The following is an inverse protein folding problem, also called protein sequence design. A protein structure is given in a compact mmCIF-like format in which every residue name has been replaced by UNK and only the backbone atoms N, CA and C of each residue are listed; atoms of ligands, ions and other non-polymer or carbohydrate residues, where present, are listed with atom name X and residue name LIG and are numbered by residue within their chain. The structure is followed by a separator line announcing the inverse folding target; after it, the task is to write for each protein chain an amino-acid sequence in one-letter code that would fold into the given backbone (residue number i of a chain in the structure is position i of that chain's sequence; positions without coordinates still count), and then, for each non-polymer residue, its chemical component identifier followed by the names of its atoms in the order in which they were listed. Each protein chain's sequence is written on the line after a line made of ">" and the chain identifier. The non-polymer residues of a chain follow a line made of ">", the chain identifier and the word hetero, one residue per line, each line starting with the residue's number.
data_IF_732208192120
#
_entry.id   IF_732208192120
#
_cell.length_a   1.000
_cell.length_b   1.000
_cell.length_c   1.000
_cell.angle_alpha   90.00
_cell.angle_beta   90.00
_cell.angle_gamma   90.00
#
_symmetry.space_group_name_H-M   'P 1'
#
loop_
_entity.id
_entity.type
_entity.pdbx_description
1 polymer ?
#
# COMPACT_ATOMS: atom_id res chain seq x y z
N UNK A 1 6.48 -1.43 -23.81
CA UNK A 1 4.93 -0.65 -24.13
C UNK A 1 4.32 -1.11 -23.31
N UNK A 2 3.63 -2.13 -24.00
CA UNK A 2 2.03 -2.73 -23.15
C UNK A 2 2.53 -2.88 -21.45
N UNK A 3 3.92 -3.27 -21.19
CA UNK A 3 3.68 -3.69 -19.50
C UNK A 3 3.24 -2.39 -18.75
N UNK A 4 4.39 -1.28 -19.14
CA UNK A 4 4.84 0.12 -18.52
C UNK A 4 3.12 0.81 -18.88
N UNK A 5 1.92 -0.02 -19.73
CA UNK A 5 0.24 0.45 -19.86
C UNK A 5 0.14 0.33 -18.70
N UNK A 6 0.07 -1.52 -18.43
CA UNK A 6 -0.55 -2.07 -17.42
C UNK A 6 -0.30 -1.52 -16.33
N UNK A 7 0.77 -1.49 -16.31
CA UNK A 7 1.28 -0.91 -15.01
C UNK A 7 1.16 0.75 -14.34
N UNK A 8 0.64 1.15 -15.69
CA UNK A 8 -0.03 2.67 -15.33
C UNK A 8 -1.37 2.72 -15.18
N UNK A 9 -1.67 1.36 -15.52
CA UNK A 9 -3.69 1.40 -15.54
C UNK A 9 -4.09 0.61 -13.93
N UNK A 10 -3.07 -0.30 -13.89
CA UNK A 10 -3.09 -1.02 -12.64
C UNK A 10 -3.36 0.11 -11.08
N UNK A 11 -1.75 0.70 -11.01
CA UNK A 11 -1.45 1.41 -10.38
C UNK A 11 -2.49 3.24 -9.92
N UNK A 12 -3.69 2.59 -10.98
CA UNK A 12 -4.21 4.27 -10.82
C UNK A 12 -5.27 3.82 -9.42
N UNK A 13 -4.59 5.06 -8.64
CA UNK A 13 -5.46 5.82 -7.38
C UNK A 13 -7.33 5.83 -7.65
N UNK A 14 -7.76 6.23 -8.97
CA UNK A 14 -9.17 5.54 -8.99
C UNK A 14 -9.65 4.08 -9.17
N UNK A 15 -8.47 2.74 -9.27
CA UNK A 15 -8.81 1.79 -9.38
C UNK A 15 -9.14 1.23 -8.04
N UNK A 16 -8.45 1.79 -7.03
CA UNK A 16 -8.17 1.17 -5.80
C UNK A 16 -9.23 1.90 -4.80
N UNK A 17 -9.39 3.05 -5.69
CA UNK A 17 -10.74 4.16 -4.29
C UNK A 17 -11.98 3.28 -5.01
N UNK A 18 -12.16 2.94 -6.40
CA UNK A 18 -13.41 2.24 -6.47
C UNK A 18 -13.57 0.25 -5.71
N UNK A 19 -12.29 -0.08 -5.85
CA UNK A 19 -12.23 -1.22 -5.29
C UNK A 19 -12.72 -1.31 -3.65
N UNK A 20 -11.89 -0.27 -3.07
CA UNK A 20 -12.71 -0.22 -1.41
C UNK A 20 -13.77 0.97 -1.38
N UNK A 21 -14.48 1.34 -2.04
CA UNK A 21 -15.61 1.74 -1.71
C UNK A 21 -16.66 0.48 -2.25
N UNK A 22 -16.50 -0.24 -3.07
CA UNK A 22 -17.13 -1.59 -2.99
C UNK A 22 -17.10 -2.89 -1.91
N UNK A 23 -16.43 -2.02 -0.72
CA UNK A 23 -15.62 -2.72 -0.14
C UNK A 23 -14.86 -3.94 0.21
N UNK A 24 -14.16 -3.84 -1.38
CA UNK A 24 -12.94 -4.63 -1.39
C UNK A 24 -11.50 -4.42 -1.19
N UNK A 25 -10.93 -4.85 -0.26
CA UNK A 25 -9.86 -4.82 0.24
C UNK A 25 -8.62 -4.81 -0.45
N UNK A 26 -7.66 -4.53 -0.89
CA UNK A 26 -6.43 -4.20 -1.57
C UNK A 26 -4.59 -4.41 -0.78
N UNK A 27 -4.59 -5.99 -1.22
CA UNK A 27 -3.09 -5.49 -0.93
C UNK A 27 -1.85 -5.62 -1.88
N UNK A 28 -1.13 -4.60 -2.12
CA UNK A 28 0.09 -4.89 -2.48
C UNK A 28 1.77 -6.10 -2.06
N UNK A 29 1.79 -6.61 -3.13
CA UNK A 29 2.89 -7.50 -2.54
C UNK A 29 3.90 -8.02 -4.22
N UNK A 30 4.82 -7.77 -3.96
CA UNK A 30 5.73 -7.40 -2.92
C UNK A 30 6.96 -6.43 -2.84
N UNK A 31 6.58 -5.23 -1.73
CA UNK A 31 7.51 -3.92 -1.92
C UNK A 31 8.50 -4.62 -0.14
N UNK A 32 9.64 -3.47 -0.84
CA UNK A 32 10.78 -3.98 0.14
C UNK A 32 11.56 -2.80 0.64
N UNK A 33 11.02 -1.94 -0.23
CA UNK A 33 11.51 -0.20 0.02
C UNK A 33 10.52 0.73 0.94
N UNK A 34 10.86 1.63 1.53
CA UNK A 34 9.78 2.32 2.56
C UNK A 34 9.22 3.79 1.67
N UNK A 35 9.75 3.71 0.26
CA UNK A 35 9.29 4.98 -0.67
C UNK A 35 8.10 3.65 -1.45
N UNK A 36 8.11 2.91 -1.61
CA UNK A 36 7.12 2.28 -2.19
C UNK A 36 5.87 1.52 -1.34
N UNK A 37 6.21 1.41 -0.01
CA UNK A 37 5.74 1.43 1.39
C UNK A 37 4.72 2.66 0.81
N UNK A 38 5.08 3.84 0.66
CA UNK A 38 4.55 5.27 1.07
C UNK A 38 3.96 4.96 0.15
N UNK A 39 4.13 4.96 -1.11
CA UNK A 39 3.35 4.70 -2.32
C UNK A 39 2.32 3.84 -2.71
N UNK A 40 2.00 2.65 -1.88
CA UNK A 40 1.37 2.01 -1.48
C UNK A 40 -0.24 2.38 -0.78
N UNK A 41 0.44 2.93 0.21
CA UNK A 41 -0.56 3.79 1.24
C UNK A 41 -1.22 4.94 0.47
N UNK A 42 -0.54 5.78 0.10
CA UNK A 42 -1.07 6.67 -1.03
C UNK A 42 -2.01 6.99 -2.16
N UNK A 43 -1.76 5.31 -2.69
CA UNK A 43 -2.63 4.87 -3.46
C UNK A 43 -4.04 4.32 -2.82
N UNK A 44 -4.09 4.33 -1.74
CA UNK A 44 -4.75 3.62 -1.25
C UNK A 44 -5.02 2.25 -1.22
N UNK A 45 -3.97 1.69 -0.80
CA UNK A 45 -4.21 0.19 -0.32
C UNK A 45 -4.50 -0.41 0.99
N UNK A 46 -4.89 -0.76 1.31
CA UNK A 46 -5.49 -1.37 2.65
C UNK A 46 -3.88 -2.07 3.33
N UNK A 47 -3.14 -2.46 2.93
CA UNK A 47 -1.77 -3.45 3.21
C UNK A 47 -0.78 -3.89 2.56
N UNK A 48 0.52 -3.99 2.97
CA UNK A 48 1.43 -4.04 1.78
C UNK A 48 1.97 -5.82 2.83
N UNK A 49 2.25 -6.53 1.72
CA UNK A 49 3.30 -7.63 1.91
C UNK A 49 4.60 -7.49 1.52
N UNK A 50 5.11 -7.95 2.39
CA UNK A 50 6.67 -7.47 2.24
C UNK A 50 7.37 -8.69 3.32
N UNK A 51 9.19 -8.95 2.48
CA UNK A 51 9.91 -9.94 2.33
C UNK A 51 10.53 -9.50 4.15
N UNK A 52 10.51 -8.19 4.41
CA UNK A 52 11.04 -7.61 5.59
C UNK A 52 9.59 -7.22 6.54
N UNK A 53 9.46 -7.98 7.25
CA UNK A 53 8.47 -7.55 8.37
C UNK A 53 8.87 -6.28 8.67
N UNK A 54 9.97 -6.25 9.81
CA UNK A 54 10.38 -5.41 10.57
C UNK A 54 10.40 -4.00 10.34
N UNK A 55 11.04 -3.93 9.09
CA UNK A 55 11.29 -2.71 8.50
C UNK A 55 9.79 -2.30 7.97
N UNK A 56 9.34 -2.79 7.46
CA UNK A 56 7.46 -2.18 7.62
C UNK A 56 6.71 -2.42 8.77
N UNK A 57 6.94 -2.25 10.30
CA UNK A 57 6.47 -2.63 11.25
C UNK A 57 6.99 -1.00 11.61
N UNK A 58 8.15 -0.63 12.01
CA UNK A 58 9.06 0.74 12.04
C UNK A 58 8.37 1.76 11.62
N UNK A 59 8.06 1.37 10.03
CA UNK A 59 7.13 2.38 8.85
C UNK A 59 6.14 2.56 9.25
N UNK A 60 5.16 1.78 9.77
CA UNK A 60 3.89 2.16 10.25
C UNK A 60 3.60 2.55 11.88
N UNK A 61 5.08 2.22 12.64
CA UNK A 61 5.25 2.75 13.73
C UNK A 61 5.58 4.98 13.64
N UNK A 62 5.85 4.80 13.19
CA UNK A 62 6.84 5.86 12.63
C UNK A 62 5.58 7.55 11.87
N UNK A 63 4.26 6.71 11.08
CA UNK A 63 3.02 7.53 10.30
C UNK A 63 2.16 7.36 10.91
N UNK A 64 1.81 6.34 11.97
CA UNK A 64 0.61 6.32 13.01
C UNK A 64 0.88 6.12 14.04
N UNK A 65 1.14 7.61 15.12
CA UNK A 65 1.31 7.80 16.53
C UNK A 65 0.00 6.94 17.25
N UNK A 66 0.57 5.41 17.48
CA UNK A 66 -0.33 4.47 18.53
C UNK A 66 -0.61 4.91 18.99
N UNK A 67 -1.61 5.71 19.31
CA UNK A 67 -2.38 5.86 20.65
C UNK A 67 -2.77 4.75 21.61
N UNK A 68 -1.63 3.74 21.86
CA UNK A 68 -1.71 2.90 22.81
C UNK A 68 -2.71 3.32 24.02
N UNK A 69 -4.40 3.24 24.03
CA UNK A 69 -5.12 3.63 24.99
C UNK A 69 -6.13 2.32 24.84
N UNK A 70 -5.23 1.10 25.49
CA UNK A 70 -5.99 0.24 26.09
C UNK A 70 -5.08 -1.51 26.39
#
# INVERSE_FOLDING_TARGET
>A
YVVWLIEKLLLRKSLFDHLLKRGIQTYLWVLNEEEDFEKAFELGAVGVMTDYPTKLRKFLERKSPINDSH
#
